data_IF_304076173042
#
_entry.id   IF_304076173042
#
_cell.length_a   1.000
_cell.length_b   1.000
_cell.length_c   1.000
_cell.angle_alpha   90.00
_cell.angle_beta   90.00
_cell.angle_gamma   90.00
#
_symmetry.space_group_name_H-M   'P 1'
#
loop_
_entity.id
_entity.type
_entity.pdbx_description
1 polymer ?
#
# COMPACT_ATOMS: atom_id res chain seq x y z
N UNK A 1 34.17 -15.71 -18.46
CA UNK A 1 34.18 -15.46 -16.89
C UNK A 1 33.54 -14.98 -16.39
N UNK A 2 32.00 -14.77 -15.97
CA UNK A 2 31.80 -13.27 -15.59
C UNK A 2 30.70 -13.95 -14.39
N UNK A 3 31.01 -13.30 -13.33
CA UNK A 3 31.21 -13.62 -11.54
C UNK A 3 29.39 -13.19 -11.85
N UNK A 4 28.26 -14.06 -11.81
CA UNK A 4 26.29 -13.39 -11.37
C UNK A 4 27.09 -13.28 -9.78
N UNK A 5 27.06 -12.30 -9.23
CA UNK A 5 27.14 -11.89 -7.99
C UNK A 5 25.47 -11.29 -7.42
N UNK A 6 24.85 -12.62 -7.16
CA UNK A 6 23.04 -12.22 -6.61
C UNK A 6 23.27 -11.81 -5.28
N UNK A 7 23.07 -10.59 -5.05
CA UNK A 7 23.33 -10.17 -4.18
C UNK A 7 21.55 -10.37 -3.19
N UNK A 8 21.83 -11.19 -2.10
CA UNK A 8 20.79 -11.92 -1.30
C UNK A 8 20.58 -10.52 -0.57
N UNK A 9 19.38 -10.10 -0.15
CA UNK A 9 18.70 -9.37 0.30
C UNK A 9 18.64 -9.91 1.70
N UNK A 10 19.25 -9.50 3.19
CA UNK A 10 18.87 -10.25 3.88
C UNK A 10 17.60 -9.93 4.41
N UNK A 11 16.50 -10.83 4.86
CA UNK A 11 15.39 -11.10 5.52
C UNK A 11 15.94 -10.21 7.18
N UNK A 12 15.72 -8.85 7.70
CA UNK A 12 16.50 -8.59 9.09
C UNK A 12 15.35 -9.61 9.80
N UNK A 13 15.77 -10.43 10.47
CA UNK A 13 14.97 -11.11 11.82
C UNK A 13 14.76 -9.81 12.88
N UNK A 14 13.68 -9.40 13.15
CA UNK A 14 13.20 -8.24 13.84
C UNK A 14 13.37 -8.97 15.69
N UNK A 15 14.73 -9.49 16.05
CA UNK A 15 14.59 -9.94 17.39
C UNK A 15 13.45 -9.49 18.30
N UNK A 16 12.47 -10.12 18.86
CA UNK A 16 11.38 -10.42 20.15
C UNK A 16 10.08 -10.09 19.95
N UNK A 17 10.16 -9.96 18.20
CA UNK A 17 8.39 -9.38 18.18
C UNK A 17 7.60 -10.82 17.64
N UNK A 18 6.42 -10.80 17.70
CA UNK A 18 6.12 -11.94 17.22
C UNK A 18 5.36 -11.91 15.93
N UNK A 19 5.87 -12.91 14.86
CA UNK A 19 5.12 -12.56 13.27
C UNK A 19 3.74 -12.66 13.16
N UNK A 20 3.31 -11.95 12.13
CA UNK A 20 1.56 -12.47 12.17
C UNK A 20 1.17 -12.95 10.60
N UNK A 21 2.11 -12.17 10.24
CA UNK A 21 2.13 -12.70 8.76
C UNK A 21 3.67 -12.62 8.33
N UNK A 22 3.67 -13.92 7.39
CA UNK A 22 5.09 -14.74 6.83
C UNK A 22 4.71 -15.22 5.55
N UNK A 23 5.77 -14.36 4.33
CA UNK A 23 5.57 -14.68 2.77
C UNK A 23 6.87 -15.29 2.63
N UNK A 24 7.01 -16.56 2.07
CA UNK A 24 8.68 -16.71 1.62
C UNK A 24 8.46 -17.03 -0.16
N UNK A 25 9.02 -16.61 -1.04
CA UNK A 25 9.14 -17.33 -2.41
C UNK A 25 7.99 -17.11 -3.25
N UNK A 26 6.67 -15.86 -2.62
CA UNK A 26 5.47 -16.73 -3.28
C UNK A 26 6.11 -16.05 -4.81
N UNK A 27 5.29 -17.46 -5.89
CA UNK A 27 5.10 -17.12 -7.04
C UNK A 27 3.90 -17.10 -7.64
N UNK A 28 3.41 -16.70 -8.44
CA UNK A 28 1.98 -16.73 -9.39
C UNK A 28 1.61 -16.04 -10.59
N UNK A 29 1.21 -17.16 -11.39
CA UNK A 29 1.07 -16.83 -12.74
C UNK A 29 -0.45 -17.26 -12.68
N UNK A 30 -0.97 -16.34 -13.64
CA UNK A 30 -2.41 -16.54 -13.99
C UNK A 30 -2.61 -17.23 -15.41
N UNK A 31 -3.70 -17.68 -15.69
CA UNK A 31 -3.89 -17.92 -17.37
C UNK A 31 -3.09 -16.32 -18.44
N UNK A 32 -3.08 -16.87 -19.89
CA UNK A 32 -2.15 -16.16 -20.70
C UNK A 32 -1.08 -15.55 -20.27
N UNK A 33 -0.04 -16.41 -19.36
CA UNK A 33 1.28 -16.02 -18.78
C UNK A 33 1.47 -15.03 -17.86
N UNK A 34 0.28 -14.46 -17.26
CA UNK A 34 0.79 -13.35 -16.52
C UNK A 34 0.66 -13.64 -15.36
N UNK A 35 2.64 -13.27 -14.97
CA UNK A 35 3.35 -13.41 -13.80
C UNK A 35 2.76 -12.19 -12.93
N UNK A 36 2.22 -12.83 -11.77
CA UNK A 36 2.02 -12.02 -10.65
C UNK A 36 2.30 -11.17 -9.79
N UNK A 37 3.15 -12.82 -9.41
CA UNK A 37 4.21 -12.54 -8.14
C UNK A 37 5.61 -13.46 -8.68
N UNK A 38 6.63 -13.51 -8.70
CA UNK A 38 7.77 -13.37 -8.85
C UNK A 38 8.59 -13.62 -7.87
N UNK A 39 8.67 -14.29 -6.75
CA UNK A 39 9.37 -14.70 -6.23
C UNK A 39 9.03 -13.90 -4.55
N UNK A 40 8.12 -13.46 -4.09
CA UNK A 40 7.63 -12.47 -3.46
C UNK A 40 8.06 -12.90 -1.85
N UNK A 41 8.53 -11.92 -1.12
CA UNK A 41 8.99 -12.12 0.17
C UNK A 41 8.97 -11.17 1.21
N UNK A 42 7.91 -11.08 2.03
CA UNK A 42 8.41 -10.58 3.79
C UNK A 42 7.63 -11.22 4.94
N UNK A 43 7.71 -10.33 5.72
CA UNK A 43 7.25 -10.85 7.17
C UNK A 43 6.52 -9.27 7.88
N UNK A 44 5.44 -9.53 8.68
CA UNK A 44 4.42 -8.53 8.98
C UNK A 44 4.86 -8.84 10.89
N UNK A 45 5.28 -8.06 11.41
CA UNK A 45 5.24 -7.91 12.83
C UNK A 45 3.70 -7.76 13.39
N UNK A 46 3.56 -8.85 14.48
CA UNK A 46 2.48 -8.44 15.58
C UNK A 46 1.64 -7.08 16.00
N UNK A 47 0.33 -6.85 15.55
CA UNK A 47 -0.32 -5.40 16.20
C UNK A 47 0.48 -3.86 15.34
N UNK A 48 0.88 -4.42 14.01
CA UNK A 48 1.43 -3.23 13.28
C UNK A 48 0.27 -3.36 11.94
N UNK A 49 0.89 -1.81 11.62
CA UNK A 49 -0.12 -1.76 10.12
C UNK A 49 1.14 -1.76 9.30
N UNK A 50 0.86 -2.79 8.61
CA UNK A 50 1.85 -3.15 7.31
C UNK A 50 1.39 -2.51 5.88
N UNK A 51 1.76 -1.74 5.24
CA UNK A 51 1.95 -1.42 3.83
C UNK A 51 2.37 -2.15 2.46
N UNK A 52 1.73 -2.70 1.95
CA UNK A 52 1.70 -3.21 0.50
C UNK A 52 1.87 -2.06 -0.83
N UNK A 53 3.08 -1.64 -0.84
CA UNK A 53 2.75 -0.42 -1.74
C UNK A 53 3.62 -0.27 -2.79
N UNK A 54 2.47 -0.12 -4.32
CA UNK A 54 2.86 -0.11 -5.23
C UNK A 54 2.11 -0.21 -6.88
N UNK A 55 2.13 0.13 -7.72
CA UNK A 55 1.58 0.28 -8.87
C UNK A 55 0.79 -0.39 -9.19
N UNK A 56 -0.32 -0.30 -9.56
CA UNK A 56 -1.37 -1.53 -10.23
C UNK A 56 -0.65 -2.59 -11.17
N UNK A 57 -1.15 -3.56 -10.86
CA UNK A 57 -0.66 -4.89 -11.52
C UNK A 57 0.88 -4.92 -10.77
N UNK A 58 1.49 -4.82 -9.79
CA UNK A 58 2.35 -5.25 -9.09
C UNK A 58 2.47 -6.24 -8.50
N UNK A 59 1.16 -6.73 -8.12
CA UNK A 59 0.94 -8.29 -7.27
C UNK A 59 0.25 -8.49 -5.93
N UNK A 60 -0.01 -6.93 -5.84
CA UNK A 60 -0.59 -6.63 -4.14
C UNK A 60 -1.54 -6.90 -3.68
N UNK A 61 -3.17 -7.37 -4.54
CA UNK A 61 -4.28 -7.92 -4.37
C UNK A 61 -4.24 -9.70 -4.49
N UNK A 62 -3.31 -9.58 -5.50
CA UNK A 62 -2.82 -11.27 -5.47
C UNK A 62 -2.19 -12.03 -4.49
N UNK A 63 -1.54 -11.23 -4.00
CA UNK A 63 -0.59 -10.90 -2.39
C UNK A 63 -1.75 -11.61 -1.29
N UNK A 64 -2.86 -10.31 -1.20
CA UNK A 64 -3.83 -10.57 -0.51
C UNK A 64 -4.71 -11.83 -0.91
N UNK A 65 -4.92 -12.33 -1.97
CA UNK A 65 -5.61 -13.38 -2.23
C UNK A 65 -5.05 -14.82 -0.97
N UNK A 66 -3.79 -15.01 -1.95
CA UNK A 66 -3.26 -15.88 -1.43
C UNK A 66 -3.12 -16.16 0.28
N UNK A 67 -2.90 -14.64 0.69
CA UNK A 67 -2.83 -14.79 2.56
C UNK A 67 -4.18 -14.96 2.84
N UNK A 68 -5.30 -14.49 2.15
CA UNK A 68 -6.86 -14.73 2.90
C UNK A 68 -7.52 -16.19 1.76
N UNK A 69 -6.16 -16.66 1.37
CA UNK A 69 -6.33 -18.13 0.91
C UNK A 69 -7.64 -18.07 0.03
N UNK A 70 -8.26 -17.52 -0.63
CA UNK A 70 -8.53 -17.27 -2.10
C UNK A 70 -8.45 -17.67 -2.65
N UNK A 71 -7.00 -17.47 -3.39
CA UNK A 71 -6.27 -17.80 -4.35
C UNK A 71 -5.20 -19.12 -3.89
N UNK A 72 -4.42 -19.86 -4.28
CA UNK A 72 -3.12 -20.39 -4.18
C UNK A 72 -1.79 -19.99 -5.02
N UNK A 73 -0.55 -20.06 -4.18
CA UNK A 73 0.78 -19.70 -4.63
C UNK A 73 1.02 -20.89 -5.67
N UNK A 74 1.54 -20.98 -6.68
CA UNK A 74 2.33 -21.80 -7.40
C UNK A 74 3.55 -22.19 -6.99
N UNK A 75 4.45 -21.48 -6.23
CA UNK A 75 5.24 -22.33 -5.03
C UNK A 75 5.42 -21.05 -4.24
N UNK A 76 6.40 -21.12 -3.57
CA UNK A 76 6.38 -20.79 -1.80
C UNK A 76 5.57 -20.84 -0.97
N UNK A 77 5.91 -20.51 0.38
CA UNK A 77 4.99 -20.65 1.19
C UNK A 77 4.32 -19.32 2.31
N UNK A 78 3.35 -19.08 2.85
CA UNK A 78 2.92 -18.68 3.24
C UNK A 78 2.12 -19.18 4.72
N UNK A 79 1.80 -17.92 5.79
CA UNK A 79 1.61 -18.16 7.03
C UNK A 79 0.85 -16.55 7.27
N UNK A 80 -0.19 -17.20 7.94
CA UNK A 80 -0.76 -16.14 8.82
C UNK A 80 -1.20 -16.10 10.20
N UNK A 81 -1.38 -15.84 11.30
CA UNK A 81 -1.17 -16.38 12.68
C UNK A 81 -0.64 -16.89 13.19
N UNK A 82 0.82 -17.73 12.30
CA UNK A 82 1.36 -18.68 12.83
C UNK A 82 0.45 -19.89 11.62
N UNK A 83 -0.56 -19.72 11.17
CA UNK A 83 -0.95 -21.61 10.25
C UNK A 83 -0.72 -21.16 9.13
N UNK A 84 -0.25 -22.25 8.47
CA UNK A 84 -0.06 -22.18 6.91
C UNK A 84 -1.38 -22.28 6.22
N UNK A 85 -1.48 -21.03 5.55
CA UNK A 85 -2.55 -20.99 4.22
C UNK A 85 -3.05 -21.85 3.47
N UNK A 86 -2.34 -22.70 2.84
CA UNK A 86 -2.35 -23.78 2.32
C UNK A 86 -3.01 -25.41 2.97
N UNK A 87 -2.07 -25.30 3.99
CA UNK A 87 -2.76 -26.48 5.05
C UNK A 87 -4.21 -26.44 5.77
N UNK A 88 -3.95 -25.31 6.39
CA UNK A 88 -5.13 -24.76 6.89
C UNK A 88 -5.99 -23.83 6.88
N UNK A 89 -6.24 -24.06 5.67
CA UNK A 89 -7.05 -22.41 4.92
C UNK A 89 -8.64 -22.26 6.01
N UNK A 90 -9.50 -23.15 6.36
CA UNK A 90 -10.43 -23.14 7.43
C UNK A 90 -10.44 -22.35 8.43
N UNK A 91 -9.00 -22.45 9.41
CA UNK A 91 -8.55 -22.05 10.43
C UNK A 91 -8.39 -20.93 10.12
N UNK A 92 -6.97 -20.30 8.98
CA UNK A 92 -6.85 -18.95 8.88
C UNK A 92 -7.81 -18.37 8.86
N UNK A 93 -9.38 -18.21 8.16
CA UNK A 93 -10.29 -17.67 7.36
C UNK A 93 -11.14 -17.04 8.77
N UNK A 94 -10.76 -18.40 10.17
CA UNK A 94 -11.75 -17.69 11.29
C UNK A 94 -11.06 -16.22 12.13
N UNK A 95 -9.89 -16.52 11.34
CA UNK A 95 -8.40 -15.80 12.35
C UNK A 95 -8.35 -14.46 11.91
N UNK A 96 -9.02 -14.41 10.73
CA UNK A 96 -9.20 -12.96 9.95
C UNK A 96 -9.88 -12.34 9.30
N UNK A 97 -10.15 -11.12 9.24
CA UNK A 97 -10.94 -10.15 8.42
C UNK A 97 -10.28 -9.67 7.01
N UNK A 98 -11.38 -9.43 6.20
CA UNK A 98 -11.17 -9.17 4.91
C UNK A 98 -11.86 -7.69 4.81
N UNK A 99 -11.28 -7.04 4.06
CA UNK A 99 -11.87 -5.77 3.38
C UNK A 99 -11.28 -5.41 1.99
N UNK A 100 -12.59 -6.27 1.43
CA UNK A 100 -12.08 -6.05 -0.74
C UNK A 100 -12.02 -4.70 -0.99
N UNK A 101 -11.59 -4.21 -2.05
CA UNK A 101 -11.00 -3.29 -2.92
C UNK A 101 -12.67 -3.08 -3.26
N UNK A 102 -14.03 -3.75 -3.75
CA UNK A 102 -14.91 -3.61 -3.88
C UNK A 102 -15.55 -4.17 -2.76
N UNK A 103 -17.32 -3.20 -2.20
CA UNK A 103 -17.79 -3.14 -0.89
C UNK A 103 -18.25 -4.90 -1.30
N UNK A 104 -18.57 -5.54 -0.56
CA UNK A 104 -19.25 -6.82 0.22
C UNK A 104 -19.91 -6.89 0.64
N UNK A 105 -20.65 -5.60 0.74
CA UNK A 105 -22.14 -5.18 1.24
C UNK A 105 -23.27 -5.26 0.13
N UNK A 106 -24.43 -6.23 0.33
CA UNK A 106 -25.62 -6.22 -0.09
C UNK A 106 -26.48 -4.41 -0.17
N UNK A 107 -26.27 -4.68 -1.44
CA UNK A 107 -26.85 -2.78 -1.64
C UNK A 107 -28.62 -2.80 -1.32
N UNK A 108 -29.01 -3.96 -1.17
CA UNK A 108 -30.82 -4.38 -0.88
C UNK A 108 -30.89 -4.18 0.59
N UNK A 109 -29.88 -5.26 1.02
CA UNK A 109 -29.92 -5.06 2.52
C UNK A 109 -30.27 -4.00 3.01
N UNK A 110 -29.86 -3.55 4.65
CA UNK A 110 -29.80 -2.69 5.81
C UNK A 110 -28.05 -2.96 6.06
N UNK A 111 -27.92 -1.97 6.77
CA UNK A 111 -26.78 -2.07 7.09
C UNK A 111 -26.53 -2.99 8.37
N UNK A 112 -27.28 -3.83 9.24
CA UNK A 112 -27.58 -3.93 10.07
C UNK A 112 -27.50 -5.29 9.82
N UNK A 113 -28.73 -5.68 8.86
CA UNK A 113 -28.95 -7.05 7.73
C UNK A 113 -27.02 -7.10 7.48
N UNK A 114 -26.91 -6.68 6.74
CA UNK A 114 -24.90 -7.05 6.19
C UNK A 114 -24.21 -7.63 7.37
N UNK A 115 -24.37 -6.54 8.58
CA UNK A 115 -23.54 -6.93 9.47
C UNK A 115 -23.75 -8.33 10.59
N UNK A 116 -25.04 -8.52 10.06
CA UNK A 116 -25.81 -9.84 10.77
C UNK A 116 -25.42 -11.07 10.13
N UNK A 117 -25.55 -10.89 8.43
CA UNK A 117 -25.60 -11.82 8.16
C UNK A 117 -23.85 -11.78 7.80
N UNK A 118 -23.02 -11.17 8.22
CA UNK A 118 -21.48 -11.45 7.73
C UNK A 118 -21.06 -12.23 9.14
N UNK A 119 -21.63 -11.39 10.59
CA UNK A 119 -21.49 -13.06 11.36
C UNK A 119 -21.66 -13.83 11.65
N UNK A 120 -23.35 -14.24 11.04
CA UNK A 120 -23.72 -15.48 10.82
C UNK A 120 -22.48 -16.70 10.07
N UNK A 121 -22.25 -16.00 9.24
CA UNK A 121 -21.34 -16.70 8.55
C UNK A 121 -20.02 -17.25 8.97
N UNK A 122 -19.49 -16.29 10.19
CA UNK A 122 -18.52 -16.32 10.81
C UNK A 122 -18.86 -17.17 12.26
N UNK A 123 -20.05 -17.67 12.62
CA UNK A 123 -20.64 -19.06 12.79
C UNK A 123 -21.15 -18.02 14.30
N UNK A 124 -21.02 -16.67 14.77
CA UNK A 124 -21.40 -16.18 15.51
C UNK A 124 -23.39 -16.13 15.65
N UNK A 125 -23.75 -16.24 16.91
CA UNK A 125 -25.31 -16.47 17.09
C UNK A 125 -25.97 -15.76 18.26
N UNK A 126 -27.01 -15.54 18.28
CA UNK A 126 -28.37 -15.59 19.22
C UNK A 126 -27.95 -13.35 19.56
N UNK A 127 -27.49 -13.49 21.29
CA UNK A 127 -27.22 -12.11 21.60
C UNK A 127 -26.11 -12.24 21.35
N UNK A 128 -24.65 -12.87 21.44
CA UNK A 128 -23.42 -12.06 21.20
C UNK A 128 -23.56 -11.65 19.52
N UNK A 129 -24.01 -12.40 18.40
CA UNK A 129 -24.30 -11.51 17.25
C UNK A 129 -24.95 -10.11 17.45
N UNK A 130 -25.86 -10.14 17.93
CA UNK A 130 -26.68 -8.48 18.05
C UNK A 130 -25.85 -7.50 18.87
N UNK A 131 -25.45 -7.67 20.03
CA UNK A 131 -24.30 -7.50 20.44
C UNK A 131 -23.15 -6.56 19.56
N UNK A 132 -22.92 -7.74 19.33
CA UNK A 132 -21.33 -7.83 18.05
C UNK A 132 -21.91 -6.55 16.60
N UNK A 133 -23.07 -6.41 16.83
CA UNK A 133 -23.60 -5.93 15.53
C UNK A 133 -23.55 -4.42 16.23
N UNK A 134 -24.52 -4.22 17.04
CA UNK A 134 -24.74 -2.84 17.41
C UNK A 134 -23.41 -2.30 18.30
N UNK A 135 -23.05 -2.64 18.52
CA UNK A 135 -20.97 -2.51 19.31
C UNK A 135 -20.84 -1.81 17.66
N UNK A 136 -20.25 -2.48 16.68
CA UNK A 136 -19.49 -2.46 15.48
C UNK A 136 -20.20 -1.31 14.27
N UNK A 137 -21.70 -1.46 14.22
CA UNK A 137 -22.37 -0.24 13.71
C UNK A 137 -22.19 0.94 14.29
N UNK A 138 -22.56 1.12 16.32
CA UNK A 138 -22.24 2.65 17.19
C UNK A 138 -20.87 3.10 16.65
N UNK A 139 -19.64 2.12 17.05
CA UNK A 139 -18.17 2.51 16.63
C UNK A 139 -17.99 3.07 15.27
N UNK A 140 -18.32 2.59 13.90
CA UNK A 140 -18.46 3.10 12.89
C UNK A 140 -19.04 4.46 12.51
N UNK A 141 -20.09 5.01 13.69
CA UNK A 141 -20.66 6.04 13.11
C UNK A 141 -22.15 5.55 12.61
N UNK A 142 -22.40 4.43 12.48
CA UNK A 142 -23.63 3.96 11.49
C UNK A 142 -24.71 3.48 12.34
N UNK A 143 -24.86 3.80 13.57
CA UNK A 143 -26.24 3.27 14.38
C UNK A 143 -27.52 3.61 13.73
N UNK A 144 -27.42 4.93 13.48
CA UNK A 144 -28.68 5.66 13.08
C UNK A 144 -28.79 5.32 11.41
N UNK A 145 -27.92 5.24 10.99
CA UNK A 145 -28.32 4.17 9.50
C UNK A 145 -28.28 3.00 9.28
N UNK A 146 -28.67 2.52 10.55
CA UNK A 146 -28.32 0.97 10.60
C UNK A 146 -29.23 0.20 10.30
N UNK A 147 -30.12 1.06 10.02
CA UNK A 147 -31.92 0.55 9.55
C UNK A 147 -32.02 0.58 7.60
N UNK A 148 -31.22 1.79 6.98
CA UNK A 148 -31.68 2.26 6.25
C UNK A 148 -30.68 1.41 5.34
N UNK A 149 -31.20 0.63 4.10
CA UNK A 149 -30.92 0.34 2.46
C UNK A 149 -29.71 0.60 2.01
N UNK A 150 -27.76 -0.21 2.02
CA UNK A 150 -27.06 0.41 1.50
C UNK A 150 -26.78 0.91 0.42
N UNK A 151 -27.44 0.77 -0.43
CA UNK A 151 -27.65 1.58 -1.80
C UNK A 151 -27.75 3.10 -1.51
N UNK A 152 -28.32 3.52 -0.30
CA UNK A 152 -28.28 4.82 -0.05
C UNK A 152 -27.51 5.35 0.93
N UNK A 153 -26.38 4.59 1.40
CA UNK A 153 -24.87 5.18 1.79
C UNK A 153 -24.05 5.91 0.89
N UNK A 154 -23.20 7.03 1.51
CA UNK A 154 -22.44 7.48 0.88
C UNK A 154 -20.94 6.46 0.63
N UNK A 155 -20.06 6.54 0.16
CA UNK A 155 -18.90 5.91 -0.19
C UNK A 155 -17.83 5.42 1.35
N UNK A 156 -18.30 6.52 1.84
CA UNK A 156 -17.67 6.73 2.96
C UNK A 156 -18.03 5.89 4.10
N UNK A 157 -19.40 5.80 3.79
CA UNK A 157 -20.32 5.04 4.99
C UNK A 157 -20.34 3.54 4.61
N UNK A 158 -20.58 3.23 3.27
CA UNK A 158 -20.09 2.17 2.86
C UNK A 158 -18.93 1.51 3.34
N UNK A 159 -17.40 2.19 3.22
CA UNK A 159 -16.34 1.70 3.18
C UNK A 159 -16.16 1.62 4.85
N UNK A 160 -16.96 2.23 5.63
CA UNK A 160 -17.31 1.79 7.26
C UNK A 160 -17.69 0.98 7.85
N UNK A 161 -18.94 0.34 6.62
CA UNK A 161 -19.91 -0.76 6.88
C UNK A 161 -18.78 -2.28 6.28
N UNK A 162 -18.17 -1.98 5.66
CA UNK A 162 -17.04 -3.23 5.11
C UNK A 162 -16.42 -3.13 5.99
N UNK A 163 -15.15 -2.53 6.79
CA UNK A 163 -14.66 -2.36 7.71
C UNK A 163 -15.44 -3.22 8.79
N UNK A 164 -16.36 -2.62 9.14
CA UNK A 164 -17.10 -3.21 10.87
C UNK A 164 -17.54 -4.53 10.42
N UNK A 165 -17.98 -5.11 8.58
CA UNK A 165 -18.38 -6.54 8.69
C UNK A 165 -16.99 -7.35 8.74
N UNK A 166 -16.05 -6.87 8.37
CA UNK A 166 -14.11 -7.60 8.76
C UNK A 166 -14.24 -7.74 10.14
N UNK A 167 -14.34 -6.61 10.72
CA UNK A 167 -14.22 -6.87 12.41
C UNK A 167 -15.30 -8.03 13.58
N UNK A 168 -16.32 -8.56 12.36
CA UNK A 168 -17.27 -9.14 13.29
C UNK A 168 -16.78 -10.23 14.17
N UNK A 169 -16.08 -11.16 13.76
CA UNK A 169 -15.27 -12.15 13.97
C UNK A 169 -14.07 -11.99 14.96
N UNK A 170 -14.06 -10.93 15.47
CA UNK A 170 -12.50 -10.49 16.69
C UNK A 170 -11.10 -10.97 15.68
N UNK A 171 -10.67 -10.41 14.58
CA UNK A 171 -9.74 -11.02 13.84
C UNK A 171 -8.13 -11.04 14.81
N UNK A 172 -7.68 -11.64 13.82
CA UNK A 172 -6.31 -11.60 14.43
C UNK A 172 -5.24 -10.48 13.37
N UNK A 173 -5.98 -10.51 12.13
CA UNK A 173 -5.20 -10.08 11.58
C UNK A 173 -6.12 -9.23 10.46
N UNK A 174 -6.23 -8.15 10.40
CA UNK A 174 -7.49 -7.25 9.24
C UNK A 174 -6.40 -7.65 8.14
N UNK A 175 -7.12 -7.66 6.69
CA UNK A 175 -6.35 -7.12 5.40
C UNK A 175 -7.26 -6.12 4.56
N UNK A 176 -6.70 -5.41 4.40
CA UNK A 176 -7.05 -4.06 3.49
C UNK A 176 -7.08 -3.96 2.10
N UNK A 177 -8.10 -4.13 0.74
CA UNK A 177 -7.46 -4.14 -0.54
C UNK A 177 -7.71 -2.83 -0.39
N UNK A 178 -6.88 -1.48 -0.53
CA UNK A 178 -7.10 -0.50 -1.20
C UNK A 178 -8.25 0.30 -0.52
N UNK A 179 -8.15 0.26 0.84
CA UNK A 179 -9.12 0.83 1.96
C UNK A 179 -9.79 2.14 1.74
N UNK A 180 -9.08 2.97 0.90
CA UNK A 180 -9.74 4.30 0.46
C UNK A 180 -9.91 5.20 -0.74
N UNK A 181 -9.43 3.85 -1.23
CA UNK A 181 -9.71 4.00 -2.66
C UNK A 181 -11.13 4.83 -2.91
N UNK A 182 -11.19 5.84 -3.84
CA UNK A 182 -12.45 6.41 -4.10
C UNK A 182 -12.92 7.22 -2.95
N UNK A 183 -12.54 7.53 -2.14
CA UNK A 183 -13.13 8.73 -0.78
C UNK A 183 -12.82 9.87 -1.00
N UNK A 184 -13.56 10.72 -0.72
CA UNK A 184 -13.64 12.06 -0.75
C UNK A 184 -12.54 12.57 0.61
N UNK A 185 -11.49 13.82 0.51
CA UNK A 185 -10.67 14.20 1.18
C UNK A 185 -11.35 13.62 2.46
N UNK A 186 -12.45 13.94 2.86
CA UNK A 186 -12.57 13.95 4.65
C UNK A 186 -12.88 12.75 4.77
N UNK A 187 -13.86 11.82 4.19
CA UNK A 187 -13.56 10.15 4.13
C UNK A 187 -12.78 9.63 4.33
N UNK A 188 -11.23 9.94 3.55
CA UNK A 188 -10.50 9.34 3.33
C UNK A 188 -9.36 9.49 4.80
N UNK A 189 -9.49 10.85 5.62
CA UNK A 189 -8.91 11.33 6.69
C UNK A 189 -9.48 10.43 7.91
N UNK A 190 -11.01 10.20 7.99
CA UNK A 190 -11.51 10.16 8.47
C UNK A 190 -11.34 8.26 8.98
N UNK A 191 -11.05 7.48 7.78
CA UNK A 191 -10.25 6.28 7.54
C UNK A 191 -8.97 6.08 8.14
N UNK A 192 -8.26 6.85 8.37
CA UNK A 192 -6.81 6.86 8.18
C UNK A 192 -6.89 6.87 9.79
N UNK A 193 -7.67 7.59 10.39
CA UNK A 193 -7.51 8.09 12.08
C UNK A 193 -8.19 6.39 12.91
N UNK A 194 -9.36 5.71 12.03
CA UNK A 194 -9.81 4.61 12.20
C UNK A 194 -9.55 3.28 12.32
N UNK A 195 -8.13 3.36 11.18
CA UNK A 195 -6.92 2.24 10.72
C UNK A 195 -5.85 2.20 11.87
N UNK A 196 -5.49 3.35 12.25
CA UNK A 196 -4.33 3.23 13.64
C UNK A 196 -5.13 3.48 14.50
N UNK A 197 -6.70 3.53 15.06
CA UNK A 197 -6.63 3.76 16.06
C UNK A 197 -6.92 2.38 16.49
N UNK A 198 -7.45 1.10 15.45
CA UNK A 198 -7.65 -0.37 15.84
C UNK A 198 -6.47 -0.64 15.77
N UNK A 199 -5.24 -0.13 15.35
CA UNK A 199 -3.90 -0.87 15.25
C UNK A 199 -3.46 -0.41 17.17
N UNK A 200 -3.63 0.44 17.06
CA UNK A 200 -2.82 1.09 18.53
C UNK A 200 -3.29 1.08 19.74
N UNK A 201 -4.72 0.69 19.77
CA UNK A 201 -5.79 0.31 21.15
C UNK A 201 -6.30 -0.99 21.08
N UNK A 202 -6.20 -1.79 20.24
CA UNK A 202 -6.42 -3.24 20.09
C UNK A 202 -5.41 -4.39 19.75
N UNK A 203 -4.26 -3.85 19.58
CA UNK A 203 -3.51 -4.46 19.10
C UNK A 203 -3.43 -5.22 18.22
N UNK A 204 -4.63 -4.94 16.64
CA UNK A 204 -4.96 -5.88 15.65
C UNK A 204 -3.58 -5.41 14.76
N UNK A 205 -3.03 -6.62 14.20
CA UNK A 205 -2.17 -6.72 13.23
C UNK A 205 -2.97 -5.94 11.86
N UNK A 206 -2.96 -5.40 11.09
CA UNK A 206 -3.35 -4.92 9.33
C UNK A 206 -2.23 -5.21 8.73
N UNK A 207 -2.78 -5.42 7.16
CA UNK A 207 -2.18 -5.38 5.86
C UNK A 207 -2.64 -4.79 5.22
N UNK A 208 -2.63 -3.45 4.79
CA UNK A 208 -3.50 -3.09 3.84
C UNK A 208 -2.44 -2.54 2.31
N UNK A 209 -3.48 -2.77 1.19
CA UNK A 209 -2.87 -2.30 -0.04
C UNK A 209 -2.84 -0.90 -0.36
N UNK A 210 -2.00 -0.34 -1.04
CA UNK A 210 -2.18 1.16 -1.65
C UNK A 210 -1.35 1.20 -2.82
N UNK A 211 -1.91 2.14 -3.40
CA UNK A 211 -0.82 2.72 -4.50
C UNK A 211 -1.04 4.51 -4.02
N UNK A 212 -1.05 4.45 -2.70
CA UNK A 212 -1.38 6.05 -2.98
C UNK A 212 0.00 6.11 -1.61
N UNK A 213 0.86 6.82 -2.12
CA UNK A 213 2.40 6.92 -0.82
C UNK A 213 1.98 7.97 0.27
N UNK A 214 0.84 8.73 0.00
CA UNK A 214 0.52 9.47 1.31
C UNK A 214 -0.28 8.37 1.98
N UNK A 215 -0.94 7.65 1.97
CA UNK A 215 -1.58 6.47 2.72
C UNK A 215 -0.29 5.53 3.44
N UNK A 216 0.25 5.36 3.10
CA UNK A 216 2.00 4.29 2.89
C UNK A 216 2.65 5.31 3.89
N UNK A 217 2.70 6.45 3.65
CA UNK A 217 3.18 7.32 4.78
C UNK A 217 2.62 7.66 6.03
N UNK A 218 1.64 7.75 6.05
CA UNK A 218 0.66 8.11 7.30
C UNK A 218 0.44 7.05 8.46
N UNK A 219 -0.28 5.80 7.61
CA UNK A 219 -0.38 4.91 8.38
C UNK A 219 0.51 3.85 8.86
N UNK A 220 1.26 3.28 7.62
CA UNK A 220 2.51 2.57 7.79
C UNK A 220 3.42 2.19 9.21
N UNK A 221 3.32 1.58 10.04
CA UNK A 221 4.61 1.16 11.00
C UNK A 221 5.71 0.79 10.05
N UNK A 222 5.37 0.01 9.22
CA UNK A 222 6.31 -0.64 8.15
C UNK A 222 5.96 -0.96 6.77
N UNK A 223 6.72 -1.02 5.75
CA UNK A 223 5.93 -1.13 4.72
C UNK A 223 6.94 -1.87 3.70
N UNK A 224 6.43 -2.29 2.39
CA UNK A 224 6.59 -2.83 1.31
C UNK A 224 6.66 -2.79 0.53
N UNK A 225 7.48 -1.70 -0.62
CA UNK A 225 7.36 -1.38 -1.55
C UNK A 225 7.32 -2.85 -3.36
N UNK A 226 6.22 -2.68 -3.90
CA UNK A 226 6.32 -4.28 -4.50
C UNK A 226 6.28 -3.58 -5.75
N UNK A 227 6.99 -4.05 -7.06
CA UNK A 227 7.08 -3.87 -8.21
C UNK A 227 7.40 -5.12 -9.16
N UNK A 228 6.52 -5.15 -9.71
CA UNK A 228 6.62 -6.58 -10.98
C UNK A 228 6.53 -8.02 -9.97
N UNK A 229 5.56 -7.82 -9.16
CA UNK A 229 5.44 -9.37 -8.39
C UNK A 229 6.92 -9.44 -7.24
N UNK A 230 7.56 -8.59 -7.06
CA UNK A 230 8.99 -8.53 -6.06
C UNK A 230 8.69 -7.78 -5.21
N UNK A 231 9.15 -7.85 -3.75
CA UNK A 231 9.48 -6.38 -3.18
C UNK A 231 11.02 -6.17 -3.10
N UNK A 232 11.27 -4.66 -3.93
CA UNK A 232 11.97 -4.35 -4.22
C UNK A 232 13.06 -3.57 -2.99
N UNK A 233 11.89 -3.17 -1.99
CA UNK A 233 12.73 -2.55 -0.65
C UNK A 233 11.31 -2.34 0.71
N UNK A 234 11.85 -3.09 1.77
CA UNK A 234 10.87 -3.24 2.96
C UNK A 234 11.80 -2.59 3.88
N UNK A 235 10.74 -1.51 4.99
CA UNK A 235 11.29 -1.09 6.25
C UNK A 235 10.11 0.13 6.96
N UNK A 236 10.09 0.87 7.75
CA UNK A 236 9.64 1.52 8.35
C UNK A 236 9.42 3.05 7.11
N UNK A 237 8.49 3.88 6.83
CA UNK A 237 8.99 5.18 6.21
C UNK A 237 9.83 6.34 6.42
N UNK A 238 10.38 6.05 7.68
CA UNK A 238 11.65 6.81 7.85
C UNK A 238 12.53 6.13 8.04
N UNK A 239 12.93 4.81 7.61
CA UNK A 239 13.81 4.22 7.52
C UNK A 239 14.23 4.36 5.85
N UNK A 240 13.58 4.00 5.25
CA UNK A 240 13.38 4.24 3.90
C UNK A 240 13.75 5.46 3.41
N UNK A 241 13.07 6.40 3.99
CA UNK A 241 13.47 8.34 3.74
C UNK A 241 14.87 8.34 4.06
N UNK A 242 14.86 8.11 5.10
CA UNK A 242 16.62 8.14 5.47
C UNK A 242 17.61 7.40 5.19
N UNK A 243 17.13 6.76 4.27
CA UNK A 243 18.61 6.05 3.21
C UNK A 243 18.76 6.94 2.21
N UNK A 244 18.10 7.49 1.90
CA UNK A 244 17.79 8.44 0.73
C UNK A 244 18.46 10.14 1.37
N UNK A 245 19.73 9.85 1.48
CA UNK A 245 20.77 10.97 2.26
C UNK A 245 20.43 12.57 1.91
N UNK A 246 20.54 13.29 2.50
CA UNK A 246 20.31 15.05 2.30
C UNK A 246 18.47 15.30 1.73
N UNK A 247 18.61 16.39 0.80
CA UNK A 247 17.02 17.12 0.56
C UNK A 247 16.92 16.50 -0.79
N UNK A 248 16.05 16.59 -1.38
CA UNK A 248 15.30 16.63 -2.63
C UNK A 248 14.92 18.16 -3.44
N UNK A 249 15.63 17.87 -4.46
CA UNK A 249 15.35 19.37 -5.09
C UNK A 249 14.61 19.21 -6.35
N UNK A 250 13.43 19.39 -6.09
CA UNK A 250 12.40 19.63 -7.49
C UNK A 250 12.40 20.58 -8.55
N UNK A 251 12.80 20.15 -9.34
CA UNK A 251 12.92 21.92 -10.42
C UNK A 251 11.71 20.80 -11.43
N UNK A 252 11.02 21.85 -12.23
CA UNK A 252 10.25 21.88 -13.56
C UNK A 252 11.24 22.86 -14.45
N UNK A 253 11.72 22.31 -15.43
CA UNK A 253 12.58 22.63 -16.83
C UNK A 253 11.25 23.36 -17.92
N UNK A 254 11.69 24.42 -17.92
CA UNK A 254 10.92 24.98 -19.53
C UNK A 254 10.72 23.54 -20.75
N UNK A 255 9.78 23.22 -21.19
CA UNK A 255 9.42 22.49 -22.33
C UNK A 255 10.80 22.91 -23.71
N UNK A 256 11.39 21.89 -23.87
CA UNK A 256 12.04 21.61 -24.56
C UNK A 256 13.56 21.77 -24.55
N UNK A 257 13.94 21.62 -23.56
CA UNK A 257 15.12 21.88 -22.54
C UNK A 257 15.79 20.63 -23.04
N UNK A 258 17.06 20.70 -23.35
CA UNK A 258 18.27 19.33 -23.96
C UNK A 258 18.51 18.94 -22.19
N UNK A 259 18.37 17.38 -22.14
CA UNK A 259 18.47 16.59 -20.65
C UNK A 259 20.49 16.18 -20.73
N UNK A 260 21.09 16.51 -21.78
CA UNK A 260 22.38 16.31 -21.47
C UNK A 260 22.88 17.27 -20.94
N UNK A 261 22.96 18.53 -22.00
CA UNK A 261 23.55 19.81 -20.94
C UNK A 261 22.88 20.09 -19.54
N UNK A 262 21.77 19.89 -19.36
CA UNK A 262 21.14 19.94 -17.77
C UNK A 262 22.14 19.40 -16.60
N UNK A 263 22.29 17.60 -17.30
CA UNK A 263 22.83 16.65 -16.24
C UNK A 263 24.33 17.19 -16.08
N UNK A 264 24.94 17.49 -17.48
CA UNK A 264 26.68 17.89 -17.49
C UNK A 264 27.00 19.12 -16.73
N UNK A 265 25.77 20.07 -16.42
CA UNK A 265 26.28 21.44 -15.45
C UNK A 265 25.61 20.56 -13.77
N UNK A 266 25.01 20.10 -14.19
CA UNK A 266 24.68 19.74 -12.31
C UNK A 266 25.92 18.69 -12.11
N UNK A 267 26.41 17.90 -12.76
CA UNK A 267 27.99 17.26 -12.69
C UNK A 267 29.17 18.10 -11.80
N UNK A 268 29.38 19.35 -12.55
CA UNK A 268 30.42 19.97 -11.81
C UNK A 268 29.69 20.61 -10.63
N UNK A 269 28.44 20.51 -9.89
CA UNK A 269 28.13 21.33 -8.73
C UNK A 269 28.41 19.79 -7.52
N UNK A 270 29.28 20.57 -6.80
CA UNK A 270 29.92 19.41 -5.82
C UNK A 270 28.65 18.88 -4.80
N UNK A 271 27.68 20.26 -4.41
CA UNK A 271 26.66 19.36 -3.58
C UNK A 271 25.79 19.02 -4.18
N UNK A 272 25.70 18.88 -5.48
CA UNK A 272 24.31 17.75 -6.48
C UNK A 272 24.77 16.58 -6.59
N UNK A 273 23.71 15.76 -6.30
CA UNK A 273 24.38 14.31 -6.52
C UNK A 273 22.68 13.75 -6.75
N UNK A 274 22.68 12.95 -7.53
CA UNK A 274 21.89 11.79 -7.85
C UNK A 274 20.66 12.75 -8.92
N UNK A 275 21.44 13.03 -9.94
CA UNK A 275 20.57 13.76 -11.05
C UNK A 275 19.89 13.70 -11.65
N UNK A 276 18.36 13.45 -11.95
CA UNK A 276 17.55 12.49 -12.76
C UNK A 276 16.32 13.74 -13.29
N UNK A 277 15.93 13.18 -14.57
CA UNK A 277 15.64 14.15 -15.90
C UNK A 277 14.41 13.04 -15.93
N UNK A 278 13.37 13.77 -15.91
CA UNK A 278 12.09 12.56 -16.54
C UNK A 278 10.83 13.61 -16.75
N UNK A 279 10.71 13.72 -18.66
CA UNK A 279 10.25 14.50 -18.79
C UNK A 279 10.45 16.09 -18.76
N UNK A 280 9.88 16.92 -18.39
CA UNK A 280 10.14 18.46 -17.51
C UNK A 280 10.48 18.32 -16.19
N UNK A 281 10.31 17.39 -15.27
CA UNK A 281 10.91 17.35 -13.93
C UNK A 281 12.25 16.84 -14.20
N UNK A 282 13.33 17.65 -13.19
CA UNK A 282 14.23 17.18 -12.96
C UNK A 282 13.99 16.98 -11.10
N UNK A 283 15.21 16.05 -10.60
CA UNK A 283 15.09 15.87 -9.39
C UNK A 283 16.77 15.36 -8.92
N UNK A 284 17.36 16.31 -8.33
CA UNK A 284 18.68 16.43 -7.58
C UNK A 284 18.77 16.42 -5.93
N UNK A 285 19.57 15.50 -5.63
CA UNK A 285 19.73 15.35 -4.21
C UNK A 285 21.03 16.28 -3.54
N UNK A 286 21.04 17.06 -2.48
CA UNK A 286 21.98 17.41 -2.07
C UNK A 286 21.24 17.45 -0.29
N UNK A 287 22.68 17.03 0.23
CA UNK A 287 22.98 17.15 1.63
C UNK A 287 22.32 18.41 2.59
N UNK A 288 22.27 19.72 1.76
CA UNK A 288 21.76 20.90 2.43
C UNK A 288 20.64 21.76 1.35
N UNK A 289 19.58 21.56 1.00
CA UNK A 289 18.62 21.45 -0.33
C UNK A 289 18.67 23.09 -0.63
N UNK A 290 18.83 23.66 0.57
CA UNK A 290 18.87 25.29 0.71
C UNK A 290 19.80 25.61 0.44
N UNK A 291 20.92 25.58 0.72
CA UNK A 291 22.38 25.57 0.44
C UNK A 291 22.72 25.76 -0.62
N UNK A 292 22.21 24.86 -1.70
CA UNK A 292 22.44 24.02 -2.53
C UNK A 292 21.70 24.14 -3.73
N UNK A 293 20.89 24.92 -3.55
CA UNK A 293 19.81 25.19 -4.57
C UNK A 293 20.52 26.47 -5.50
N UNK A 294 21.29 27.61 -4.71
CA UNK A 294 21.31 28.75 -5.47
C UNK A 294 22.61 28.37 -6.67
N UNK A 295 23.29 27.59 -6.18
CA UNK A 295 24.29 26.93 -6.84
C UNK A 295 23.78 25.79 -8.21
N UNK A 296 22.72 24.95 -8.45
CA UNK A 296 22.47 24.01 -8.85
C UNK A 296 21.44 24.87 -9.91
N UNK A 297 20.73 26.32 -9.54
CA UNK A 297 19.93 27.50 -10.69
C UNK A 297 20.72 27.94 -11.37
N UNK A 298 22.27 28.57 -10.71
CA UNK A 298 23.35 28.83 -11.71
C UNK A 298 24.22 28.45 -12.46
N UNK A 299 24.41 26.93 -12.61
CA UNK A 299 24.82 25.97 -13.30
C UNK A 299 23.65 25.81 -13.96
N UNK A 300 22.37 25.03 -14.23
CA UNK A 300 21.59 25.19 -14.95
C UNK A 300 21.30 26.63 -16.20
N UNK A 301 21.23 27.59 -15.44
CA UNK A 301 21.34 28.53 -16.55
C UNK A 301 22.71 28.97 -17.07
N UNK A 302 23.58 29.16 -16.66
CA UNK A 302 24.94 28.80 -17.30
C UNK A 302 24.90 27.96 -18.34
N UNK A 303 24.25 27.08 -18.23
CA UNK A 303 24.33 26.03 -19.47
C UNK A 303 22.74 26.37 -20.44
N UNK A 304 21.91 27.26 -20.32
CA UNK A 304 20.84 27.99 -21.55
C UNK A 304 19.85 26.60 -20.79
N UNK A 305 19.59 26.19 -19.67
CA UNK A 305 18.43 25.40 -19.06
C UNK A 305 17.87 26.46 -18.48
N UNK A 306 16.18 26.68 -19.18
CA UNK A 306 15.68 27.29 -18.03
C UNK A 306 14.75 26.54 -16.68
N UNK A 307 14.73 27.55 -15.44
CA UNK A 307 14.26 26.70 -14.78
C UNK A 307 12.75 27.20 -14.55
N UNK A 308 11.59 26.71 -14.82
CA UNK A 308 10.08 27.82 -14.00
C UNK A 308 10.06 27.63 -12.51
N UNK A 309 10.16 26.58 -12.35
CA UNK A 309 9.60 26.36 -9.93
C UNK A 309 10.78 25.37 -9.55
N UNK A 310 11.58 25.62 -8.56
CA UNK A 310 12.30 24.92 -7.81
C UNK A 310 11.15 24.35 -6.39
N UNK A 311 11.45 23.62 -6.00
CA UNK A 311 11.28 23.05 -4.31
C UNK A 311 12.28 22.68 -3.62
N UNK A 312 12.53 22.66 -3.03
CA UNK A 312 13.31 22.00 -1.84
C UNK A 312 12.41 21.14 -0.64
N UNK A 313 12.67 19.89 -0.72
CA UNK A 313 11.58 19.29 0.09
C UNK A 313 12.56 18.11 1.03
N UNK A 314 12.16 17.39 1.94
CA UNK A 314 12.86 16.48 2.76
C UNK A 314 12.21 14.73 1.85
N UNK A 315 13.03 13.77 1.62
CA UNK A 315 13.21 12.98 1.19
C UNK A 315 11.34 12.41 1.26
N UNK A 316 10.93 11.99 0.12
CA UNK A 316 9.69 11.49 0.21
C UNK A 316 9.65 9.95 -0.19
N UNK A 317 8.52 9.17 0.01
CA UNK A 317 8.16 7.57 -0.30
C UNK A 317 8.42 7.63 -2.17
N UNK A 318 7.99 9.07 -2.40
CA UNK A 318 7.92 8.96 -4.86
C UNK A 318 9.46 8.79 -4.54
N UNK A 319 10.17 9.54 -3.66
CA UNK A 319 11.75 9.48 -4.06
C UNK A 319 12.25 8.32 -3.91
N UNK A 320 12.25 7.68 -2.67
CA UNK A 320 12.01 6.31 -2.32
C UNK A 320 11.91 5.10 -3.65
N UNK A 321 10.85 5.25 -4.18
CA UNK A 321 10.13 4.59 -4.99
C UNK A 321 10.82 4.65 -6.45
N UNK A 322 10.99 5.94 -6.82
CA UNK A 322 12.45 6.28 -7.85
C UNK A 322 13.25 5.66 -7.87
N UNK A 323 13.88 5.85 -6.36
CA UNK A 323 15.47 5.08 -6.46
C UNK A 323 15.57 3.40 -6.54
N UNK A 324 14.61 2.59 -6.21
CA UNK A 324 14.17 1.28 -6.31
C UNK A 324 13.77 0.74 -7.38
N UNK A 325 12.56 1.45 -7.84
CA UNK A 325 12.16 1.02 -9.47
C UNK A 325 12.30 1.22 -11.00
N UNK A 326 13.60 2.82 -10.58
CA UNK A 326 14.16 3.87 -11.48
C UNK A 326 13.08 4.32 -12.32
N UNK A 327 11.43 4.69 -11.92
CA UNK A 327 10.62 5.36 -12.44
C UNK A 327 9.61 6.18 -11.10
N UNK A 328 9.09 7.13 -11.70
CA UNK A 328 8.67 8.01 -10.68
C UNK A 328 7.57 7.33 -10.94
N UNK A 329 6.39 7.67 -9.39
CA UNK A 329 5.16 6.95 -9.17
C UNK A 329 4.21 7.78 -9.93
N UNK A 330 2.98 7.77 -11.39
CA UNK A 330 2.51 8.49 -12.16
C UNK A 330 1.48 8.50 -11.73
N UNK A 331 0.76 9.55 -12.23
CA UNK A 331 -0.68 9.20 -11.89
C UNK A 331 -1.57 8.19 -12.53
N UNK A 332 -1.47 7.74 -13.71
CA UNK A 332 -1.42 6.18 -14.33
C UNK A 332 -1.64 4.94 -13.72
N UNK A 333 -0.41 5.33 -12.17
CA UNK A 333 -0.36 4.23 -11.59
C UNK A 333 -1.02 4.75 -10.81
N UNK A 334 -2.31 5.44 -10.27
CA UNK A 334 -3.00 5.68 -9.44
C UNK A 334 -4.08 5.70 -9.61
N UNK A 335 -4.51 5.71 -11.08
CA UNK A 335 -5.78 5.07 -11.80
C UNK A 335 -6.35 3.83 -11.45
N UNK A 336 -7.50 3.27 -11.22
CA UNK A 336 -8.26 2.74 -10.84
C UNK A 336 -8.05 1.46 -12.38
N UNK A 337 -7.81 0.38 -11.66
CA UNK A 337 -7.42 -0.75 -12.55
C UNK A 337 -8.85 -0.98 -13.04
N UNK A 338 -8.66 -1.15 -14.58
CA UNK A 338 -10.99 -0.92 -15.12
C UNK A 338 -10.82 -2.59 -14.80
N UNK A 339 -12.39 -2.76 -14.09
CA UNK A 339 -12.27 -4.12 -14.06
C UNK A 339 -12.57 -4.92 -15.00
N UNK A 340 -11.75 -6.08 -15.39
CA UNK A 340 -11.91 -6.90 -16.65
C UNK A 340 -13.02 -7.39 -16.61
N UNK A 341 -13.83 -6.83 -17.33
CA UNK A 341 -15.69 -7.60 -17.50
C UNK A 341 -15.15 -9.07 -18.28
N UNK A 342 -15.24 -10.01 -17.35
CA UNK A 342 -15.51 -11.18 -17.92
C UNK A 342 -16.22 -11.70 -18.70
N UNK A 343 -16.26 -11.70 -19.79
CA UNK A 343 -17.40 -11.28 -20.57
C UNK A 343 -17.60 -13.44 -20.87
N UNK A 344 -19.14 -13.64 -20.45
CA UNK A 344 -20.04 -14.03 -20.23
C UNK A 344 -20.17 -14.72 -21.88
N UNK A 345 -19.60 -15.66 -22.35
CA UNK A 345 -20.34 -16.24 -23.79
C UNK A 345 -21.35 -17.45 -23.49
N UNK A 346 -22.56 -17.11 -24.48
CA UNK A 346 -23.91 -17.41 -24.11
C UNK A 346 -23.33 -19.16 -24.56
#
# INVERSE_FOLDING_TARGET
MSTDTAMSAPASAVAGTAVAIEAHDLVKTYPKGVQALDGLSFAVPAGTVFALLGPNGAGKSTTVKILTTLAQADSGTARVAGLDVRAKPAQVRRLIGVVAQLSGADPVATGRENVLLSGRIQGLRGRELRRRTDELLGRFGLADAAGRRVRTYSGGMRRRLDVAMGLINRPRVLFLDEPTAGLDPESRSAMWAEIGRLAAAEGLTILLTTHYLEEADHLAGRLAIVDRGRVVVAGTPDELKGELRGDALHLELASGTARDPALAALARVPAAREARIEGTSLSVRADEGATALPAVLAALEGAGVSVRAATVARPSLDDVYLRYSGRRFTEADQSPATPVTSGGSQ
#
